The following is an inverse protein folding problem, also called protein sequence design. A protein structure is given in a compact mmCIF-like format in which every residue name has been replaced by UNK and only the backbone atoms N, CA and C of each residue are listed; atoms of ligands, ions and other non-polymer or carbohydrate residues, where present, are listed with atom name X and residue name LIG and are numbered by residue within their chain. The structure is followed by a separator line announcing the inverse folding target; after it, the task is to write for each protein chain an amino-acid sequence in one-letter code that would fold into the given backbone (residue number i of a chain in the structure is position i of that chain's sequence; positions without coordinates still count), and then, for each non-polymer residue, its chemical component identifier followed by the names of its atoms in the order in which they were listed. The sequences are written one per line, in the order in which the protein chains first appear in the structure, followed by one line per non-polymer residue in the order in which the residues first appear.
data_IF_633303284605
#
_entry.id   IF_633303284605
#
_cell.length_a   1.000
_cell.length_b   1.000
_cell.length_c   1.000
_cell.angle_alpha   90.00
_cell.angle_beta   90.00
_cell.angle_gamma   90.00
#
_symmetry.space_group_name_H-M   'P 1'
#
loop_
_entity.id
_entity.type
_entity.pdbx_description
1 polymer ?
#
# COMPACT_ATOMS: atom_id res chain seq x y z
N UNK A 1 18.25 -0.55 -4.74
CA UNK A 1 18.10 0.37 -3.18
C UNK A 1 18.64 1.70 -3.84
N UNK A 2 18.28 3.12 -3.68
CA UNK A 2 18.83 4.44 -3.90
C UNK A 2 18.87 5.20 -2.65
N UNK A 3 19.98 5.64 -2.14
CA UNK A 3 19.87 7.03 -0.80
C UNK A 3 20.67 8.33 -1.78
N UNK A 4 19.45 9.27 -1.33
CA UNK A 4 19.22 10.70 -1.44
C UNK A 4 20.29 11.14 -0.13
N UNK A 5 20.97 11.79 -0.80
CA UNK A 5 21.95 12.98 0.37
C UNK A 5 21.83 14.14 0.07
N UNK A 6 22.04 14.77 0.73
CA UNK A 6 22.38 16.05 0.59
C UNK A 6 21.71 17.64 2.10
N UNK A 7 22.69 18.77 2.13
CA UNK A 7 22.47 20.07 2.94
C UNK A 7 20.80 20.12 3.21
N UNK A 8 20.47 20.67 4.73
CA UNK A 8 19.19 21.02 4.71
C UNK A 8 18.62 22.39 3.71
N UNK A 9 17.54 22.14 2.96
CA UNK A 9 17.67 23.48 2.01
C UNK A 9 17.74 22.74 0.65
N UNK A 10 18.41 21.47 0.22
CA UNK A 10 18.84 20.62 -1.14
C UNK A 10 17.63 20.40 -1.94
N UNK A 11 16.53 20.47 -1.63
CA UNK A 11 15.50 19.76 -2.62
C UNK A 11 15.15 18.50 -2.35
N UNK A 12 15.93 17.39 -1.50
CA UNK A 12 15.67 16.08 -1.45
C UNK A 12 14.15 15.64 -1.24
N UNK A 13 13.13 16.20 -0.27
CA UNK A 13 12.28 15.95 -0.15
C UNK A 13 11.04 16.27 -1.43
N UNK A 14 11.68 17.33 -1.80
CA UNK A 14 10.84 18.03 -2.98
C UNK A 14 10.84 17.25 -4.29
N UNK A 15 11.95 16.70 -4.90
CA UNK A 15 12.42 15.50 -5.13
C UNK A 15 11.81 14.49 -5.49
N UNK A 16 11.43 14.40 -4.12
CA UNK A 16 10.87 12.85 -3.71
C UNK A 16 9.36 12.97 -4.09
N UNK A 17 8.76 14.16 -3.24
CA UNK A 17 7.70 14.58 -4.17
C UNK A 17 7.32 14.68 -5.68
N UNK A 18 8.08 14.95 -6.14
CA UNK A 18 8.19 15.20 -7.72
C UNK A 18 7.81 14.04 -8.74
N UNK A 19 8.60 12.73 -8.17
CA UNK A 19 8.85 11.86 -8.02
C UNK A 19 7.74 11.06 -7.86
N UNK A 20 6.89 11.31 -6.71
CA UNK A 20 5.93 10.20 -6.58
C UNK A 20 4.57 11.24 -7.09
N UNK A 21 4.36 12.08 -8.07
CA UNK A 21 2.94 12.94 -8.71
C UNK A 21 2.87 13.83 -7.88
N UNK A 22 3.42 13.75 -6.44
CA UNK A 22 2.54 14.91 -5.13
C UNK A 22 3.26 16.57 -5.18
N UNK A 23 4.00 17.02 -6.10
CA UNK A 23 4.80 18.36 -6.31
C UNK A 23 3.80 19.38 -6.26
N UNK A 24 3.82 20.33 -5.33
CA UNK A 24 3.11 21.23 -5.33
C UNK A 24 2.43 22.21 -6.70
N UNK A 25 1.02 22.29 -7.23
CA UNK A 25 1.37 23.14 -8.20
C UNK A 25 2.00 24.56 -8.40
N UNK A 26 2.38 25.43 -7.53
CA UNK A 26 3.08 26.23 -7.53
C UNK A 26 4.85 26.32 -8.09
N UNK A 27 5.50 24.69 -8.12
CA UNK A 27 6.57 24.80 -8.25
C UNK A 27 6.57 24.03 -9.70
N UNK A 28 7.67 25.31 -10.71
CA UNK A 28 8.21 24.19 -11.91
C UNK A 28 8.84 23.28 -11.63
N UNK A 29 8.87 22.07 -12.52
CA UNK A 29 9.38 20.85 -13.14
C UNK A 29 10.02 21.47 -14.28
N UNK A 30 11.54 21.14 -14.79
CA UNK A 30 11.87 20.96 -15.50
C UNK A 30 12.27 19.31 -15.77
N UNK A 31 12.63 18.58 -16.98
CA UNK A 31 13.27 17.29 -17.33
C UNK A 31 11.80 16.27 -18.01
N UNK A 32 12.42 15.13 -17.64
CA UNK A 32 11.14 13.99 -18.21
C UNK A 32 11.48 12.87 -16.91
N UNK A 33 10.30 12.96 -16.35
CA UNK A 33 10.48 11.26 -15.52
C UNK A 33 9.62 10.38 -16.11
N UNK A 34 10.09 8.73 -16.20
CA UNK A 34 9.76 7.66 -16.80
C UNK A 34 9.66 6.77 -16.05
N UNK A 35 8.34 6.04 -15.70
CA UNK A 35 7.78 4.56 -14.73
C UNK A 35 8.07 3.39 -15.46
N UNK A 36 9.09 2.55 -15.23
CA UNK A 36 9.12 1.49 -16.15
C UNK A 36 8.94 1.71 -18.15
N UNK A 37 9.52 2.96 -18.47
CA UNK A 37 9.23 2.93 -19.83
C UNK A 37 8.13 4.25 -20.06
N UNK A 38 7.16 4.17 -19.44
CA UNK A 38 6.00 4.95 -19.56
C UNK A 38 6.24 6.66 -18.74
N UNK A 39 5.16 7.18 -19.52
CA UNK A 39 5.30 8.76 -19.27
C UNK A 39 4.17 8.51 -17.71
N UNK A 40 4.33 10.06 -17.52
CA UNK A 40 3.38 10.10 -16.11
C UNK A 40 1.71 10.52 -16.23
N UNK A 41 1.69 10.92 -18.02
CA UNK A 41 0.69 11.05 -18.61
C UNK A 41 0.01 9.61 -19.29
N UNK A 42 0.92 8.57 -18.94
CA UNK A 42 0.36 7.49 -19.79
C UNK A 42 -0.60 6.63 -18.32
N UNK A 43 -0.39 6.97 -17.54
CA UNK A 43 -1.08 6.72 -15.81
C UNK A 43 -1.46 7.28 -14.61
N UNK A 44 -1.87 7.03 -13.61
CA UNK A 44 -2.17 7.38 -12.25
C UNK A 44 -0.39 7.37 -11.76
N UNK A 45 0.38 8.37 -11.32
CA UNK A 45 1.92 8.09 -10.32
C UNK A 45 1.38 8.09 -9.01
N UNK A 46 0.50 8.55 -9.02
CA UNK A 46 0.33 8.88 -7.42
C UNK A 46 -0.96 7.04 -6.84
N UNK A 47 -1.17 6.50 -7.28
CA UNK A 47 -1.48 5.39 -7.02
C UNK A 47 -0.38 4.23 -7.21
N UNK A 48 1.07 4.06 -7.77
CA UNK A 48 1.76 3.28 -8.39
C UNK A 48 3.43 3.90 -7.41
N UNK A 49 3.40 5.05 -7.00
CA UNK A 49 4.38 5.55 -6.71
C UNK A 49 4.58 6.35 -4.83
N UNK A 50 4.65 5.86 -3.51
CA UNK A 50 3.99 6.07 -2.57
C UNK A 50 5.54 6.98 -1.93
N UNK A 51 5.28 8.19 -1.98
CA UNK A 51 6.02 8.90 -0.70
C UNK A 51 5.80 8.95 0.60
N UNK A 52 6.87 8.04 1.41
CA UNK A 52 6.18 8.47 3.08
C UNK A 52 6.56 9.62 4.15
N UNK A 53 5.98 10.38 4.73
CA UNK A 53 6.13 11.70 5.02
C UNK A 53 6.97 11.30 6.01
N UNK A 54 7.90 12.28 6.92
CA UNK A 54 8.82 12.54 7.52
C UNK A 54 8.01 12.33 9.22
N UNK A 55 6.70 12.98 9.35
CA UNK A 55 5.75 12.47 10.17
C UNK A 55 4.57 11.66 9.83
N UNK A 56 4.75 10.86 11.18
CA UNK A 56 4.01 10.06 11.21
C UNK A 56 2.64 10.49 11.88
N UNK A 57 1.70 10.12 11.04
CA UNK A 57 0.52 10.65 11.35
C UNK A 57 -0.97 9.80 11.80
N UNK A 58 -0.72 8.76 12.80
CA UNK A 58 -1.46 7.74 13.60
C UNK A 58 -2.64 8.12 14.01
N UNK A 59 -3.56 7.53 14.05
CA UNK A 59 -4.70 7.63 15.35
C UNK A 59 -4.38 7.04 16.47
N UNK A 60 -3.92 7.70 17.51
CA UNK A 60 -3.74 6.97 18.99
C UNK A 60 -4.81 5.99 19.79
N UNK A 61 -5.62 6.08 19.16
CA UNK A 61 -6.94 5.37 19.84
C UNK A 61 -6.77 3.95 19.14
N UNK A 62 -6.01 3.94 17.97
CA UNK A 62 -6.36 2.68 16.89
C UNK A 62 -5.46 1.58 17.68
N UNK A 63 -5.22 0.16 17.86
CA UNK A 63 -4.39 -0.43 17.90
C UNK A 63 -3.43 -1.05 16.69
N UNK A 64 -2.48 -1.65 16.56
CA UNK A 64 -1.66 -2.14 14.99
C UNK A 64 -2.60 -2.36 14.45
N UNK A 65 -2.94 -3.81 14.46
CA UNK A 65 -4.27 -4.25 13.98
C UNK A 65 -5.40 -3.55 13.48
N UNK A 66 -5.97 -2.79 13.98
CA UNK A 66 -6.93 -1.75 13.85
C UNK A 66 -6.93 -0.63 12.95
N UNK A 67 -5.13 0.05 13.09
CA UNK A 67 -4.55 0.97 12.01
C UNK A 67 -4.83 0.15 10.80
N UNK A 68 -4.16 -1.20 10.59
CA UNK A 68 -3.37 -1.73 9.58
C UNK A 68 -4.83 -2.38 8.61
N UNK A 69 -6.09 -2.49 9.10
CA UNK A 69 -7.37 -3.21 8.69
C UNK A 69 -8.00 -1.83 8.20
N UNK A 70 -8.01 -0.68 9.32
CA UNK A 70 -8.53 0.50 8.83
C UNK A 70 -7.71 0.73 7.42
N UNK A 71 -6.45 0.98 7.03
CA UNK A 71 -5.62 1.53 6.22
C UNK A 71 -6.35 0.37 5.49
N UNK A 72 -6.55 -0.79 5.07
CA UNK A 72 -6.76 -1.86 4.03
C UNK A 72 -7.97 -1.00 3.34
N UNK A 73 -9.01 -0.73 4.15
CA UNK A 73 -10.44 -0.57 3.75
C UNK A 73 -10.44 0.50 3.24
N UNK A 74 -10.05 1.47 3.36
CA UNK A 74 -9.35 2.76 3.12
C UNK A 74 -8.92 2.72 1.19
N UNK A 75 -7.99 1.61 1.26
CA UNK A 75 -7.06 1.26 0.14
C UNK A 75 -8.31 0.63 -0.94
N UNK A 76 -9.54 0.38 -0.62
CA UNK A 76 -10.67 -0.01 -1.68
C UNK A 76 -11.26 -1.73 -1.32
N UNK A 77 -10.13 -2.17 0.10
CA UNK A 77 -10.21 -3.58 0.20
C UNK A 77 -11.87 -4.12 0.33
N UNK A 78 -12.54 -2.99 0.94
CA UNK A 78 -13.83 -3.25 1.36
C UNK A 78 -14.89 -2.92 0.43
N UNK A 79 -14.82 -2.28 -0.84
CA UNK A 79 -15.97 -1.90 -2.14
C UNK A 79 -15.55 -1.79 -3.03
N UNK A 80 -15.66 -3.36 -3.45
CA UNK A 80 -15.81 -3.31 -4.93
C UNK A 80 -14.60 -4.68 -5.01
N UNK A 81 -14.05 -5.26 -4.34
CA UNK A 81 -13.56 -6.61 -4.26
C UNK A 81 -14.35 -7.42 -4.55
N UNK A 82 -15.44 -7.96 -3.99
CA UNK A 82 -16.18 -9.01 -4.20
C UNK A 82 -17.03 -8.77 -5.81
N UNK A 83 -17.56 -8.01 -5.96
CA UNK A 83 -17.64 -7.91 -7.78
C UNK A 83 -16.48 -8.00 -8.10
N UNK A 84 -15.70 -7.63 -8.01
CA UNK A 84 -14.07 -7.62 -8.97
C UNK A 84 -13.99 -9.28 -8.83
N UNK A 85 -13.97 -9.98 -7.58
CA UNK A 85 -13.67 -11.06 -7.71
C UNK A 85 -14.54 -12.04 -8.35
N UNK A 86 -16.07 -11.64 -8.45
CA UNK A 86 -16.95 -12.16 -9.81
C UNK A 86 -16.38 -12.22 -11.14
N UNK A 87 -16.34 -10.83 -11.61
CA UNK A 87 -15.65 -10.43 -13.21
C UNK A 87 -14.45 -11.41 -13.17
N UNK A 88 -13.49 -11.44 -11.88
CA UNK A 88 -11.84 -11.93 -12.31
C UNK A 88 -12.45 -13.64 -12.67
N UNK A 89 -13.19 -14.41 -11.92
CA UNK A 89 -13.95 -15.56 -11.69
C UNK A 89 -14.03 -15.83 -12.86
N UNK A 90 -15.52 -15.16 -13.98
CA UNK A 90 -15.93 -15.05 -14.88
C UNK A 90 -15.05 -15.51 -15.92
N UNK A 91 -13.84 -14.11 -16.27
CA UNK A 91 -12.57 -14.18 -17.08
C UNK A 91 -11.68 -15.68 -17.21
N UNK A 92 -11.15 -15.95 -15.81
CA UNK A 92 -10.55 -17.18 -15.76
C UNK A 92 -11.25 -18.60 -16.17
N UNK A 93 -12.68 -18.45 -15.99
CA UNK A 93 -13.26 -19.44 -16.61
C UNK A 93 -13.30 -19.60 -18.31
N UNK A 94 -13.65 -18.00 -18.74
CA UNK A 94 -13.36 -18.18 -20.61
C UNK A 94 -12.22 -18.29 -21.06
N UNK A 95 -10.68 -17.85 -20.32
CA UNK A 95 -9.66 -18.15 -20.20
C UNK A 95 -8.80 -19.40 -20.11
N UNK A 96 -9.74 -20.51 -19.28
CA UNK A 96 -9.17 -21.95 -19.14
C UNK A 96 -8.33 -21.65 -17.74
N UNK A 97 -7.95 -20.82 -17.29
CA UNK A 97 -7.08 -20.27 -16.40
C UNK A 97 -7.45 -20.99 -14.93
N UNK A 98 -6.44 -21.74 -14.12
CA UNK A 98 -6.99 -22.37 -12.91
C UNK A 98 -6.15 -21.46 -12.14
N UNK A 99 -6.55 -20.76 -10.74
CA UNK A 99 -5.55 -20.54 -10.04
C UNK A 99 -5.28 -21.72 -9.10
N UNK A 100 -3.97 -21.64 -8.52
CA UNK A 100 -3.69 -22.19 -7.80
C UNK A 100 -4.52 -22.38 -5.95
N UNK A 101 -4.53 -23.41 -5.46
CA UNK A 101 -5.88 -23.16 -4.86
C UNK A 101 -5.27 -22.46 -3.12
N UNK A 102 -4.26 -22.32 -3.17
CA UNK A 102 -4.10 -21.31 -2.19
C UNK A 102 -4.37 -19.87 -2.60
N UNK A 103 -4.30 -19.47 -3.83
CA UNK A 103 -4.36 -18.44 -4.42
C UNK A 103 -5.87 -18.01 -4.25
N UNK A 104 -6.39 -19.29 -4.81
CA UNK A 104 -8.26 -19.16 -4.62
C UNK A 104 -8.30 -18.80 -3.60
N UNK A 105 -8.20 -19.63 -2.61
CA UNK A 105 -8.91 -19.71 -1.36
C UNK A 105 -8.52 -18.12 -0.52
N UNK A 106 -7.51 -17.80 -0.83
CA UNK A 106 -7.18 -16.31 -0.11
C UNK A 106 -7.85 -15.21 -0.83
N UNK A 107 -8.08 -15.28 -2.05
CA UNK A 107 -8.91 -14.31 -2.82
C UNK A 107 -10.23 -14.28 -2.29
N UNK A 108 -11.07 -15.66 -2.13
CA UNK A 108 -11.97 -16.12 -1.70
C UNK A 108 -12.14 -15.35 -0.60
N UNK A 109 -11.65 -15.65 0.46
CA UNK A 109 -11.45 -15.43 1.86
C UNK A 109 -11.55 -13.69 2.25
N UNK A 110 -10.10 -12.88 1.30
CA UNK A 110 -10.37 -11.86 1.28
C UNK A 110 -11.65 -11.17 0.61
N UNK A 111 -12.71 -11.89 -0.04
CA UNK A 111 -13.82 -10.84 -0.86
C UNK A 111 -15.01 -10.96 0.20
N UNK A 112 -14.54 -12.06 1.36
CA UNK A 112 -16.09 -12.16 1.99
C UNK A 112 -16.25 -11.13 3.11
N UNK A 113 -17.00 -10.02 3.09
CA UNK A 113 -16.99 -9.12 4.16
C UNK A 113 -17.89 -9.86 5.61
N UNK A 114 -17.31 -9.00 6.72
CA UNK A 114 -18.25 -9.49 7.83
C UNK A 114 -16.87 -10.04 8.92
N UNK A 115 -15.99 -10.54 8.69
CA UNK A 115 -15.00 -10.70 9.59
C UNK A 115 -14.84 -9.56 10.52
N UNK A 116 -14.45 -9.38 11.63
CA UNK A 116 -13.98 -8.42 12.55
C UNK A 116 -12.40 -7.39 12.45
N UNK A 117 -11.83 -8.84 11.61
CA UNK A 117 -10.56 -8.01 10.88
C UNK A 117 -10.43 -8.73 9.77
N UNK A 118 -9.98 -8.54 8.95
CA UNK A 118 -9.68 -8.83 7.31
C UNK A 118 -8.67 -9.84 7.23
N UNK A 119 -9.01 -10.42 6.48
CA UNK A 119 -7.52 -11.45 6.39
C UNK A 119 -6.50 -11.37 5.61
N UNK A 120 -5.99 -10.20 4.93
CA UNK A 120 -5.24 -9.41 4.43
C UNK A 120 -4.45 -9.08 5.53
N UNK A 121 -5.25 -8.35 6.51
CA UNK A 121 -4.81 -7.39 7.73
C UNK A 121 -3.83 -8.87 8.85
N UNK A 122 -4.61 -10.04 8.66
CA UNK A 122 -3.14 -10.58 9.47
C UNK A 122 -2.70 -11.64 8.44
N UNK A 123 -2.71 -11.69 7.69
CA UNK A 123 -1.24 -11.73 6.45
C UNK A 123 0.05 -11.22 6.27
N UNK A 124 -0.52 -9.38 6.63
CA UNK A 124 0.16 -8.34 6.71
C UNK A 124 1.06 -8.00 7.80
N UNK A 125 0.48 -8.56 8.91
CA UNK A 125 1.11 -8.39 10.67
C UNK A 125 1.90 -9.59 10.75
N UNK A 126 1.90 -10.89 9.81
CA UNK A 126 2.90 -11.93 10.25
C UNK A 126 4.14 -11.58 9.18
N UNK A 127 3.96 -11.47 8.15
CA UNK A 127 4.67 -11.20 6.52
C UNK A 127 5.72 -9.70 7.64
N UNK A 128 5.25 -8.64 8.18
CA UNK A 128 5.83 -7.33 8.78
C UNK A 128 6.27 -8.10 9.90
N UNK A 129 6.17 -9.49 10.56
CA UNK A 129 6.52 -9.46 11.94
C UNK A 129 5.76 -8.36 12.94
N UNK A 130 4.49 -7.76 12.96
CA UNK A 130 4.22 -7.40 13.71
C UNK A 130 2.76 -8.02 14.53
N UNK A 131 2.55 -9.60 14.20
CA UNK A 131 2.06 -10.21 14.62
C UNK A 131 1.52 -10.01 16.75
N UNK A 132 3.11 -9.71 16.91
CA UNK A 132 3.14 -9.63 18.49
C UNK A 132 3.09 -8.85 19.05
N UNK A 133 2.80 -7.39 18.19
CA UNK A 133 2.46 -5.90 18.46
C UNK A 133 1.10 -5.33 18.29
N UNK A 134 -0.04 -6.35 17.51
CA UNK A 134 -1.08 -6.40 16.92
C UNK A 134 -2.29 -5.27 18.21
N UNK A 135 -1.73 -6.01 18.86
CA UNK A 135 -3.15 -5.08 20.19
C UNK A 135 -2.44 -3.84 21.08
N UNK A 136 -1.39 -3.47 20.39
CA UNK A 136 -0.51 -2.51 21.01
C UNK A 136 -0.86 -1.34 20.28
N UNK A 137 -1.35 0.01 21.42
CA UNK A 137 -1.78 1.33 20.37
C UNK A 137 -0.64 2.24 19.87
N UNK A 138 0.28 1.96 20.01
CA UNK A 138 1.28 2.97 19.22
C UNK A 138 2.50 2.07 18.75
N UNK A 139 3.02 2.38 17.41
CA UNK A 139 4.00 2.20 16.51
C UNK A 139 5.00 2.68 16.77
N UNK A 140 5.68 3.18 17.73
CA UNK A 140 6.73 4.21 17.16
C UNK A 140 8.06 3.11 17.71
N UNK A 141 8.53 2.72 15.67
CA UNK A 141 9.71 2.62 15.72
C UNK A 141 10.29 1.64 16.15
N UNK A 142 9.63 0.05 15.04
CA UNK A 142 9.91 -1.34 15.22
C UNK A 142 11.32 -1.21 14.33
N UNK A 143 12.30 -1.16 14.99
CA UNK A 143 13.88 -1.70 14.16
C UNK A 143 13.51 -3.33 14.56
N UNK A 144 13.59 -3.49 13.09
CA UNK A 144 13.68 -5.18 12.95
C UNK A 144 15.07 -5.42 13.24
N UNK A 145 15.26 -5.89 14.45
CA UNK A 145 16.65 -6.24 15.19
C UNK A 145 16.68 -7.72 13.96
N UNK A 146 17.55 -8.20 13.26
CA UNK A 146 17.72 -9.24 13.34
C UNK A 146 18.36 -10.28 14.26
N UNK A 147 17.97 -11.53 15.07
CA UNK A 147 18.65 -12.28 15.60
C UNK A 147 19.40 -13.44 14.77
#
# INVERSE_FOLDING_TARGET
MTLLLGPPGSGKSTLLLALSGKLDNGLKRTGNITYNGHKEDEFCVQTTCACISQIDNHIAELTVRETLDFAARCQGASHGFGDYMKDLHHLEKERKIHPKSEIDAYMTASSVGGTKHNVSTEYVLKVLGLDMCSDMMHLKGFVTGNR
#
